data_IF_167838725689
#
_entry.id   IF_167838725689
#
_cell.length_a   1.000
_cell.length_b   1.000
_cell.length_c   1.000
_cell.angle_alpha   90.00
_cell.angle_beta   90.00
_cell.angle_gamma   90.00
#
_symmetry.space_group_name_H-M   'P 1'
#
loop_
_entity.id
_entity.type
_entity.pdbx_description
1 polymer ?
#
# COMPACT_ATOMS: atom_id res chain seq x y z
N UNK A 1 -23.23 4.92 22.55
CA UNK A 1 -22.30 4.56 21.35
C UNK A 1 -20.80 4.63 21.42
N UNK A 2 -20.41 3.17 21.73
CA UNK A 2 -19.13 2.83 21.48
C UNK A 2 -18.46 3.43 20.49
N UNK A 3 -17.67 4.51 20.87
CA UNK A 3 -16.34 5.01 20.13
C UNK A 3 -15.81 4.53 19.56
N UNK A 4 -15.94 3.78 17.89
CA UNK A 4 -15.40 3.49 16.82
C UNK A 4 -13.97 4.18 17.11
N UNK A 5 -13.01 2.97 16.80
CA UNK A 5 -11.66 3.22 16.45
C UNK A 5 -11.38 3.77 14.89
N UNK A 6 -11.05 4.92 14.57
CA UNK A 6 -11.21 5.24 13.33
C UNK A 6 -9.55 4.91 12.53
N UNK A 7 -9.73 4.12 11.61
CA UNK A 7 -8.75 3.51 10.70
C UNK A 7 -8.90 4.80 9.36
N UNK A 8 -7.85 5.34 9.09
CA UNK A 8 -7.17 5.90 8.80
C UNK A 8 -6.78 5.39 6.84
N UNK A 9 -7.48 4.99 5.98
CA UNK A 9 -6.94 4.26 4.96
C UNK A 9 -6.32 4.87 3.22
N UNK A 10 -5.40 5.63 3.30
CA UNK A 10 -4.48 5.96 2.26
C UNK A 10 -4.93 4.68 0.83
N UNK A 11 -5.16 5.59 -0.26
CA UNK A 11 -5.53 5.15 -1.57
C UNK A 11 -7.01 4.15 -1.61
N UNK A 12 -8.18 4.89 -0.74
CA UNK A 12 -9.19 4.05 -0.46
C UNK A 12 -9.92 4.12 -1.86
N UNK A 13 -9.95 4.34 -2.73
CA UNK A 13 -10.16 4.41 -4.18
C UNK A 13 -9.84 3.24 -5.10
N UNK A 14 -8.68 2.82 -4.63
CA UNK A 14 -7.38 2.07 -5.42
C UNK A 14 -7.39 0.60 -4.84
N UNK A 15 -7.29 -0.22 -5.43
CA UNK A 15 -7.60 -2.20 -4.97
C UNK A 15 -7.05 -2.44 -3.67
N UNK A 16 -5.92 -2.05 -3.42
CA UNK A 16 -5.87 -2.60 -1.85
C UNK A 16 -6.82 -1.51 -0.52
N UNK A 17 -6.64 -0.17 -0.79
CA UNK A 17 -7.58 0.58 0.25
C UNK A 17 -8.86 0.60 0.11
N UNK A 18 -9.26 0.32 -1.15
CA UNK A 18 -10.43 -0.04 -1.44
C UNK A 18 -11.54 -1.33 -0.98
N UNK A 19 -10.60 -2.37 -1.03
CA UNK A 19 -10.95 -3.83 -0.50
C UNK A 19 -11.09 -3.48 0.94
N UNK A 20 -9.61 -3.08 2.06
CA UNK A 20 -9.45 -2.62 3.05
C UNK A 20 -10.66 -1.89 3.86
N UNK A 21 -11.01 -0.59 3.09
CA UNK A 21 -12.81 -0.10 3.33
C UNK A 21 -13.76 -0.97 3.42
N UNK A 22 -13.79 -1.60 1.88
CA UNK A 22 -14.83 -2.52 2.19
C UNK A 22 -14.89 -3.67 3.55
N UNK A 23 -13.91 -4.39 3.46
CA UNK A 23 -13.79 -4.77 4.79
C UNK A 23 -13.86 -4.69 6.25
N UNK A 24 -13.71 -3.24 6.60
CA UNK A 24 -13.79 -2.70 7.61
C UNK A 24 -15.14 -2.27 7.75
N UNK A 25 -15.97 -2.57 6.91
CA UNK A 25 -17.54 -1.80 6.42
C UNK A 25 -18.47 -2.94 6.74
N UNK A 26 -17.98 -4.23 6.47
CA UNK A 26 -19.13 -5.19 6.39
C UNK A 26 -18.65 -5.87 7.56
N UNK A 27 -17.93 -5.44 8.68
CA UNK A 27 -17.33 -5.87 9.61
C UNK A 27 -18.69 -6.12 10.61
N UNK A 28 -19.16 -7.20 11.17
CA UNK A 28 -20.18 -7.38 11.59
C UNK A 28 -19.96 -6.67 13.45
N UNK A 29 -18.50 -7.34 13.89
CA UNK A 29 -18.14 -6.96 15.13
C UNK A 29 -17.97 -5.35 15.26
N UNK A 30 -17.95 -4.42 13.95
CA UNK A 30 -18.15 -3.12 14.02
C UNK A 30 -17.19 -2.15 14.66
N UNK A 31 -15.94 -2.92 15.42
CA UNK A 31 -15.21 -2.00 16.34
C UNK A 31 -14.21 -1.05 15.55
N UNK A 32 -14.73 -0.94 14.06
CA UNK A 32 -13.71 0.34 13.41
C UNK A 32 -14.81 0.90 12.68
N UNK A 33 -14.06 2.40 12.50
CA UNK A 33 -14.78 3.56 11.53
C UNK A 33 -13.35 3.33 10.60
N UNK A 34 -14.10 3.81 9.28
CA UNK A 34 -12.88 3.88 8.53
C UNK A 34 -13.04 5.53 8.00
N UNK A 35 -11.98 6.04 7.79
CA UNK A 35 -11.74 7.26 6.71
C UNK A 35 -11.05 7.20 6.24
N UNK A 36 -11.81 7.29 4.55
CA UNK A 36 -11.20 6.75 3.35
C UNK A 36 -10.82 7.77 2.52
N UNK A 37 -9.07 8.14 2.42
CA UNK A 37 -8.26 9.16 1.76
C UNK A 37 -8.11 8.94 0.62
N UNK A 38 -8.32 10.01 0.12
CA UNK A 38 -8.15 10.02 -1.79
C UNK A 38 -7.92 11.68 -1.89
N UNK A 39 -7.42 11.64 -3.15
CA UNK A 39 -7.04 12.68 -3.79
C UNK A 39 -8.02 13.90 -4.43
N UNK A 40 -9.26 13.52 -4.90
CA UNK A 40 -10.51 13.62 -4.97
C UNK A 40 -11.58 12.71 -4.30
N UNK A 41 -11.95 13.51 -3.07
CA UNK A 41 -13.13 13.69 -2.48
C UNK A 41 -14.28 13.20 -3.29
N UNK A 42 -14.84 13.78 -4.64
CA UNK A 42 -16.09 13.95 -5.09
C UNK A 42 -15.87 13.09 -6.49
N UNK A 43 -14.75 11.93 -6.67
CA UNK A 43 -14.84 10.95 -7.36
C UNK A 43 -15.98 10.49 -7.06
N UNK A 44 -16.78 9.20 -7.97
CA UNK A 44 -17.62 8.75 -8.12
C UNK A 44 -17.47 7.35 -6.87
N UNK A 45 -15.76 7.45 -7.24
CA UNK A 45 -15.43 5.62 -6.01
C UNK A 45 -15.47 6.27 -4.89
N UNK A 46 -15.12 7.47 -4.78
CA UNK A 46 -15.36 8.41 -3.23
C UNK A 46 -16.69 8.13 -2.63
N UNK A 47 -17.65 8.68 -3.70
CA UNK A 47 -18.92 8.76 -3.18
C UNK A 47 -19.61 7.55 -2.91
N UNK A 48 -19.24 6.27 -3.69
CA UNK A 48 -19.54 5.01 -3.52
C UNK A 48 -19.13 4.20 -2.08
N UNK A 49 -17.99 4.83 -1.68
CA UNK A 49 -17.16 4.54 -0.46
C UNK A 49 -18.30 5.52 0.70
N UNK A 50 -18.73 6.63 0.71
CA UNK A 50 -19.02 7.24 1.23
C UNK A 50 -20.98 6.83 1.82
N UNK A 51 -21.38 6.44 0.11
CA UNK A 51 -22.84 5.77 0.44
C UNK A 51 -22.95 4.33 0.92
N UNK A 52 -21.22 3.96 1.66
CA UNK A 52 -20.92 2.93 1.92
C UNK A 52 -21.55 2.50 3.79
N UNK A 53 -20.69 4.18 3.92
CA UNK A 53 -20.51 4.53 5.53
C UNK A 53 -19.25 4.96 6.11
N UNK A 54 -18.01 5.30 4.81
CA UNK A 54 -16.89 5.73 5.07
C UNK A 54 -17.30 7.46 5.53
N UNK A 55 -16.34 7.53 6.34
CA UNK A 55 -15.65 9.19 6.23
C UNK A 55 -14.71 9.57 5.31
N UNK A 56 -14.97 10.10 4.12
CA UNK A 56 -14.61 10.30 3.02
C UNK A 56 -13.52 11.88 3.16
N UNK A 57 -12.06 11.87 3.03
CA UNK A 57 -11.31 12.71 3.65
C UNK A 57 -10.34 13.10 2.31
N UNK A 58 -10.41 14.64 1.19
CA UNK A 58 -9.06 14.84 0.79
C UNK A 58 -8.13 15.30 1.03
N UNK A 59 -7.01 14.02 0.86
CA UNK A 59 -5.91 14.32 1.27
C UNK A 59 -4.72 14.03 0.05
N UNK A 60 -3.18 14.60 -0.39
CA UNK A 60 -2.66 14.35 -1.15
C UNK A 60 -1.20 13.54 -0.05
N UNK A 61 -0.83 12.78 -0.72
CA UNK A 61 0.46 11.89 -0.38
C UNK A 61 2.02 12.95 -0.35
N UNK A 62 1.72 13.91 -1.66
CA UNK A 62 2.92 14.41 -2.07
C UNK A 62 3.17 15.76 -0.60
N UNK A 63 1.72 16.14 0.13
CA UNK A 63 1.73 17.39 1.02
C UNK A 63 1.49 16.60 2.35
N UNK A 64 2.56 16.47 3.01
CA UNK A 64 2.44 16.32 4.47
C UNK A 64 1.57 17.14 5.50
N UNK A 65 1.30 18.31 5.36
CA UNK A 65 0.15 19.14 6.08
C UNK A 65 -0.89 18.88 5.93
N UNK A 66 -1.64 18.48 4.48
CA UNK A 66 -2.70 17.80 4.41
C UNK A 66 -3.12 16.19 5.38
N UNK A 67 -1.84 15.79 4.65
CA UNK A 67 -2.25 13.91 5.65
C UNK A 67 -1.93 14.23 7.25
N UNK A 68 -1.16 14.89 7.62
CA UNK A 68 -1.49 15.30 9.04
C UNK A 68 -3.15 15.92 9.63
N UNK A 69 -3.92 16.32 8.74
CA UNK A 69 -5.47 17.10 8.81
C UNK A 69 -5.98 15.59 8.59
N UNK A 70 -5.53 14.84 7.88
CA UNK A 70 -6.45 13.82 6.99
C UNK A 70 -6.42 12.44 8.58
N UNK A 71 -5.25 12.52 8.60
CA UNK A 71 -4.86 11.44 10.35
C UNK A 71 -5.18 11.75 11.60
N UNK A 72 -5.53 13.14 11.79
CA UNK A 72 -5.84 13.92 13.10
C UNK A 72 -7.16 12.76 13.51
N UNK A 73 -6.96 12.86 14.90
CA UNK A 73 -7.83 11.58 15.48
C UNK A 73 -8.32 10.11 15.43
N UNK A 74 -6.88 9.64 13.82
CA UNK A 74 -6.91 8.04 13.94
C UNK A 74 -6.41 7.49 14.65
N UNK A 75 -6.99 5.96 15.10
CA UNK A 75 -6.11 5.53 15.68
C UNK A 75 -5.08 4.67 15.09
N UNK A 76 -5.71 4.04 13.64
CA UNK A 76 -4.84 3.08 13.21
C UNK A 76 -4.57 3.96 11.55
N UNK A 77 -3.59 3.69 10.92
CA UNK A 77 -3.81 3.54 9.23
C UNK A 77 -3.24 2.58 8.66
N UNK A 78 -3.81 2.68 7.57
CA UNK A 78 -3.22 1.51 6.20
C UNK A 78 -2.54 2.83 5.51
N UNK A 79 -0.94 2.76 5.03
CA UNK A 79 0.15 3.54 4.37
C UNK A 79 -0.16 2.63 3.04
N UNK A 80 0.36 3.06 1.97
CA UNK A 80 0.16 2.82 0.61
C UNK A 80 0.33 3.69 -0.57
N UNK A 81 1.84 3.31 -1.35
CA UNK A 81 2.10 4.28 -2.15
C UNK A 81 2.04 3.96 -3.67
N UNK A 82 2.14 4.35 -4.63
CA UNK A 82 1.38 4.14 -5.75
C UNK A 82 2.56 4.25 -6.99
N UNK A 83 3.93 3.24 -7.19
CA UNK A 83 4.78 3.60 -7.68
C UNK A 83 4.66 3.94 -9.34
N UNK A 84 3.37 3.43 -9.96
CA UNK A 84 3.20 2.85 -11.19
C UNK A 84 2.81 4.64 -11.73
N UNK A 85 2.43 5.15 -11.01
CA UNK A 85 1.65 6.75 -11.28
C UNK A 85 2.73 7.11 -11.68
N UNK A 86 4.16 7.71 -10.78
CA UNK A 86 5.22 8.48 -11.12
C UNK A 86 6.65 7.87 -11.72
N UNK A 87 6.88 6.24 -11.38
CA UNK A 87 7.78 5.94 -11.97
C UNK A 87 9.17 6.29 -11.20
N UNK A 88 9.28 7.06 -9.70
CA UNK A 88 10.53 7.58 -9.09
C UNK A 88 10.57 6.77 -7.65
N UNK A 89 11.58 6.11 -7.70
CA UNK A 89 11.67 5.58 -6.38
C UNK A 89 12.36 6.60 -5.29
N UNK A 90 12.51 7.77 -5.70
CA UNK A 90 13.00 9.19 -4.52
C UNK A 90 11.46 9.77 -4.05
N UNK A 91 10.27 9.83 -4.99
CA UNK A 91 9.03 10.29 -4.64
C UNK A 91 8.46 9.56 -4.00
N UNK A 92 8.64 8.12 -4.33
CA UNK A 92 7.88 6.83 -3.32
C UNK A 92 8.82 6.82 -2.15
N UNK A 93 9.95 7.38 -1.84
CA UNK A 93 10.47 7.36 -0.45
C UNK A 93 10.27 8.37 0.07
N UNK A 94 9.65 9.95 -0.27
CA UNK A 94 9.27 10.59 -0.04
C UNK A 94 7.91 10.74 0.73
N UNK A 95 7.09 10.40 -0.23
CA UNK A 95 5.43 9.66 0.10
C UNK A 95 5.49 9.00 1.33
N UNK A 96 6.48 7.79 1.55
CA UNK A 96 6.88 7.38 2.63
C UNK A 96 6.72 7.74 4.10
N UNK A 97 7.68 8.99 3.69
CA UNK A 97 8.20 9.83 4.54
C UNK A 97 7.22 10.61 4.76
N UNK A 98 6.52 11.49 3.76
CA UNK A 98 5.52 11.92 4.44
C UNK A 98 4.28 11.38 5.70
N UNK A 99 3.77 10.46 5.14
CA UNK A 99 2.70 9.48 5.96
C UNK A 99 3.35 8.82 7.12
N UNK A 100 4.36 8.58 7.19
CA UNK A 100 4.99 8.39 8.67
C UNK A 100 5.14 9.59 9.45
N UNK A 101 5.49 10.85 9.05
CA UNK A 101 5.70 12.24 9.68
C UNK A 101 4.34 12.38 10.20
N UNK A 102 3.25 12.04 9.33
CA UNK A 102 1.89 12.32 9.65
C UNK A 102 1.42 11.79 10.94
N UNK A 103 1.37 10.19 10.89
CA UNK A 103 1.40 9.04 11.58
C UNK A 103 1.62 9.72 13.19
N UNK A 104 3.15 10.01 12.96
CA UNK A 104 3.77 10.48 13.88
C UNK A 104 3.20 11.63 14.65
N UNK A 105 2.73 12.60 13.94
CA UNK A 105 1.85 13.90 14.34
C UNK A 105 0.66 13.24 14.81
N UNK A 106 0.41 12.81 14.21
CA UNK A 106 -1.35 12.67 15.06
C UNK A 106 -1.37 11.64 15.53
N UNK A 107 -0.11 10.96 16.38
CA UNK A 107 0.02 9.66 17.32
C UNK A 107 -0.41 8.60 17.18
N UNK A 108 -0.98 7.87 15.85
CA UNK A 108 -1.46 6.84 15.47
C UNK A 108 -0.69 6.04 15.99
N UNK A 109 -1.75 5.04 16.60
CA UNK A 109 -0.90 3.88 17.67
C UNK A 109 -0.53 2.51 16.89
N UNK A 110 -0.94 2.86 15.55
CA UNK A 110 -0.43 1.39 14.54
C UNK A 110 -0.71 2.06 13.04
N UNK A 111 0.41 1.51 12.44
CA UNK A 111 0.31 1.79 11.22
C UNK A 111 0.92 0.40 10.32
N UNK A 112 -0.31 0.15 9.20
CA UNK A 112 0.29 -1.15 8.17
C UNK A 112 0.78 -0.26 7.43
N UNK A 113 2.07 -0.51 6.70
CA UNK A 113 2.86 -0.31 5.74
C UNK A 113 2.78 -1.23 4.61
N UNK A 114 2.28 -1.11 3.48
CA UNK A 114 2.02 -2.05 2.15
C UNK A 114 3.33 -1.41 1.40
N UNK A 115 3.73 -2.18 1.46
CA UNK A 115 5.76 -3.03 1.18
C UNK A 115 5.81 -4.03 0.37
N UNK A 116 6.98 -3.51 0.25
CA UNK A 116 8.22 -4.97 -0.28
C UNK A 116 9.71 -4.75 0.23
N UNK A 117 10.15 -6.01 -0.29
CA UNK A 117 11.16 -6.36 0.36
C UNK A 117 12.85 -5.55 -0.56
N UNK A 118 13.85 -4.79 0.03
CA UNK A 118 15.18 -4.20 -1.04
C UNK A 118 15.77 -6.02 -1.62
N UNK A 119 15.44 -5.94 -2.69
CA UNK A 119 15.76 -6.98 -4.17
C UNK A 119 17.40 -6.93 -3.57
N UNK A 120 17.79 -5.30 -3.75
CA UNK A 120 19.61 -6.09 -3.62
C UNK A 120 19.93 -6.71 -2.53
N UNK A 121 19.07 -6.94 -1.79
CA UNK A 121 19.44 -7.97 0.17
C UNK A 121 20.17 -9.10 -0.63
N UNK A 122 19.46 -9.80 -1.79
CA UNK A 122 19.60 -11.40 -2.47
C UNK A 122 20.07 -11.09 -3.77
N UNK A 123 20.06 -9.92 -4.34
CA UNK A 123 20.86 -9.82 -5.87
C UNK A 123 21.62 -8.30 -6.02
N UNK A 124 22.57 -8.61 -4.88
CA UNK A 124 23.36 -7.31 -5.00
C UNK A 124 23.44 -6.26 -6.90
N UNK A 125 24.01 -4.89 -6.47
CA UNK A 125 24.45 -3.99 -7.78
C UNK A 125 25.02 -4.66 -8.78
N UNK A 126 26.54 -5.45 -8.30
CA UNK A 126 27.19 -6.34 -8.83
C UNK A 126 27.04 -7.14 -9.56
N UNK A 127 25.71 -7.71 -9.23
CA UNK A 127 25.41 -8.68 -9.39
C UNK A 127 24.89 -8.81 -11.24
N UNK A 128 25.71 -9.45 -12.19
CA UNK A 128 25.46 -9.25 -13.67
C UNK A 128 24.09 -10.10 -13.93
N UNK A 129 23.16 -11.24 -13.10
CA UNK A 129 22.05 -12.23 -13.27
C UNK A 129 20.90 -11.04 -13.18
N UNK A 130 21.06 -9.88 -13.32
CA UNK A 130 20.11 -8.80 -13.28
C UNK A 130 20.93 -7.68 -13.53
N UNK A 131 20.17 -6.94 -14.83
CA UNK A 131 20.62 -5.22 -14.60
C UNK A 131 20.25 -4.36 -13.42
N UNK A 132 21.46 -3.45 -13.53
CA UNK A 132 20.86 -2.77 -12.22
C UNK A 132 20.14 -1.15 -13.39
N UNK A 133 19.13 -0.94 -12.66
CA UNK A 133 18.24 -0.04 -13.26
C UNK A 133 18.20 1.15 -12.64
N UNK A 134 18.01 2.43 -13.31
CA UNK A 134 18.15 3.87 -12.39
C UNK A 134 19.39 4.00 -11.44
N UNK A 135 20.68 3.13 -12.01
CA UNK A 135 22.05 3.40 -11.24
C UNK A 135 21.71 2.71 -9.74
N UNK A 136 20.75 2.64 -9.21
CA UNK A 136 21.53 2.01 -8.24
C UNK A 136 20.04 1.04 -7.68
N UNK A 137 19.07 0.32 -8.88
CA UNK A 137 18.19 -0.36 -7.97
C UNK A 137 18.17 -1.50 -8.94
N UNK A 138 17.94 -2.93 -8.60
CA UNK A 138 17.73 -3.88 -9.03
C UNK A 138 15.84 -3.80 -9.69
N UNK A 139 14.91 -3.87 -8.92
CA UNK A 139 13.75 -3.75 -8.84
C UNK A 139 13.60 -2.45 -8.25
N UNK A 140 13.22 -1.42 -9.09
CA UNK A 140 13.09 0.17 -8.66
C UNK A 140 11.66 -0.11 -7.76
N UNK A 141 10.83 -0.18 -7.85
CA UNK A 141 9.37 -0.19 -6.55
C UNK A 141 9.69 -1.35 -5.74
N UNK A 142 10.16 -2.17 -5.97
CA UNK A 142 10.20 -3.33 -4.41
C UNK A 142 11.63 -2.33 -3.68
N UNK A 143 12.91 -2.12 -4.18
CA UNK A 143 14.04 -1.96 -3.83
C UNK A 143 13.15 -0.53 -2.73
N UNK A 144 12.69 0.73 -3.36
CA UNK A 144 12.51 2.00 -2.80
C UNK A 144 11.67 1.74 -1.62
N UNK A 145 10.25 0.94 -1.82
CA UNK A 145 9.58 0.40 -0.97
C UNK A 145 10.46 -0.10 0.41
N UNK A 146 11.31 -1.12 0.03
CA UNK A 146 12.21 -1.83 1.19
C UNK A 146 13.19 -0.66 1.68
N UNK A 147 13.84 0.44 1.23
CA UNK A 147 14.43 1.53 1.57
C UNK A 147 13.41 2.13 2.77
N UNK A 148 11.77 2.70 2.48
CA UNK A 148 11.13 3.49 3.01
C UNK A 148 10.92 2.51 4.54
N UNK A 149 11.17 1.03 4.51
CA UNK A 149 10.28 0.30 5.31
C UNK A 149 11.67 0.96 6.88
N UNK A 150 12.55 1.33 6.61
CA UNK A 150 13.54 1.85 7.70
C UNK A 150 12.64 3.47 8.30
N UNK A 151 11.90 3.98 7.60
CA UNK A 151 11.52 5.34 7.85
C UNK A 151 10.78 5.21 8.90
N UNK A 152 9.75 4.57 9.12
CA UNK A 152 8.66 4.39 10.20
C UNK A 152 9.15 4.06 11.51
N UNK A 153 10.31 3.18 11.11
CA UNK A 153 10.75 3.04 12.38
C UNK A 153 11.81 4.22 13.38
N UNK A 154 12.45 4.63 12.56
CA UNK A 154 13.42 6.06 12.94
C UNK A 154 12.46 6.61 13.47
N UNK A 155 11.17 6.87 12.67
CA UNK A 155 10.01 8.13 13.36
C UNK A 155 9.26 7.63 14.46
N UNK A 156 9.95 6.17 15.04
CA UNK A 156 9.53 5.40 16.25
C UNK A 156 7.66 5.32 16.60
N UNK A 157 7.72 5.18 14.70
CA UNK A 157 5.94 5.15 14.31
C UNK A 157 5.35 3.21 14.47
N UNK A 158 4.48 3.20 15.60
CA UNK A 158 4.32 1.89 15.50
C UNK A 158 3.94 0.97 14.36
N UNK A 159 4.72 -0.01 13.11
CA UNK A 159 4.48 -0.43 12.09
C UNK A 159 4.38 -2.12 12.33
N UNK A 160 3.51 -2.29 11.30
CA UNK A 160 3.65 -3.27 10.62
C UNK A 160 3.96 -3.28 8.87
N UNK A 161 5.14 -4.23 8.57
CA UNK A 161 5.67 -4.32 7.13
C UNK A 161 4.31 -5.01 6.57
N UNK A 162 3.61 -4.84 6.01
CA UNK A 162 3.05 -5.94 4.98
C UNK A 162 3.11 -5.80 3.66
N UNK A 163 3.81 -7.09 2.95
CA UNK A 163 4.78 -7.41 2.29
C UNK A 163 3.86 -8.15 1.06
N UNK A 164 3.71 -7.07 0.29
CA UNK A 164 2.05 -7.50 -1.13
C UNK A 164 3.14 -7.57 -2.49
N UNK A 165 3.67 -8.53 -2.60
CA UNK A 165 4.53 -9.00 -3.91
C UNK A 165 3.68 -9.07 -5.04
N UNK A 166 2.20 -9.60 -5.05
CA UNK A 166 1.81 -10.13 -5.64
C UNK A 166 0.27 -9.46 -5.89
N UNK A 167 -0.37 -9.22 -7.16
CA UNK A 167 -1.82 -9.19 -6.81
C UNK A 167 -2.59 -9.71 -7.61
N UNK A 168 -3.69 -10.51 -6.72
CA UNK A 168 -4.49 -11.32 -7.35
C UNK A 168 -5.51 -11.42 -8.96
N UNK A 169 -5.72 -10.16 -9.07
CA UNK A 169 -6.08 -9.63 -10.19
C UNK A 169 -5.31 -9.62 -11.45
N UNK A 170 -3.50 -9.75 -11.30
CA UNK A 170 -3.12 -10.03 -12.35
C UNK A 170 -3.51 -11.64 -12.70
N UNK A 171 -3.70 -12.92 -12.29
CA UNK A 171 -4.63 -13.56 -12.95
C UNK A 171 -6.05 -13.59 -13.88
N UNK A 172 -6.34 -12.69 -13.70
CA UNK A 172 -7.65 -12.10 -14.26
C UNK A 172 -7.25 -11.51 -15.93
N UNK A 173 -6.81 -9.80 -15.07
CA UNK A 173 -6.65 -8.73 -16.21
C UNK A 173 -5.09 -8.84 -17.03
N UNK A 174 -3.93 -9.39 -16.66
CA UNK A 174 -3.15 -9.34 -16.85
C UNK A 174 -2.18 -10.87 -17.54
N UNK A 175 -3.33 -11.91 -17.75
CA UNK A 175 -3.15 -12.57 -18.83
C UNK A 175 -1.92 -14.13 -17.90
N UNK A 176 -2.07 -13.99 -16.56
CA UNK A 176 -1.31 -14.79 -15.07
C UNK A 176 -1.59 -16.06 -14.85
N UNK A 177 -3.09 -16.03 -15.73
CA UNK A 177 -4.04 -17.11 -15.47
C UNK A 177 -3.80 -18.48 -15.96
N UNK A 178 -4.57 -19.32 -15.58
CA UNK A 178 -3.95 -20.95 -15.78
C UNK A 178 -4.48 -20.63 -17.67
N UNK A 179 -3.42 -21.70 -18.02
CA UNK A 179 -3.43 -22.10 -19.71
C UNK A 179 -3.68 -23.21 -19.92
N UNK A 180 -4.41 -23.40 -20.97
CA UNK A 180 -4.26 -24.85 -21.46
C UNK A 180 -2.72 -25.19 -21.90
N UNK A 181 -2.27 -26.78 -21.47
CA UNK A 181 -1.37 -27.29 -21.82
C UNK A 181 -1.81 -27.52 -23.29
N UNK A 182 -0.54 -28.32 -24.10
CA UNK A 182 -0.67 -29.34 -24.93
C UNK A 182 -1.67 -30.95 -24.98
N UNK A 183 -2.03 -31.04 -24.02
CA UNK A 183 -2.55 -32.21 -23.87
C UNK A 183 -4.13 -32.08 -23.32
N UNK A 184 -4.10 -30.37 -22.77
CA UNK A 184 -5.76 -29.72 -22.56
C UNK A 184 -5.87 -29.60 -21.03
N UNK A 185 -4.31 -30.22 -19.82
CA UNK A 185 -4.53 -29.36 -18.90
C UNK A 185 -4.45 -28.43 -18.44
N UNK A 186 -5.08 -27.62 -17.69
CA UNK A 186 -4.17 -25.92 -17.32
C UNK A 186 -3.37 -26.24 -16.38
N UNK A 187 -2.33 -25.53 -16.94
CA UNK A 187 -1.55 -25.23 -15.72
C UNK A 187 -0.71 -23.79 -15.42
N UNK A 188 -0.81 -23.46 -14.66
CA UNK A 188 -0.82 -22.60 -13.47
C UNK A 188 0.75 -22.34 -13.33
N UNK A 189 1.82 -21.51 -14.01
CA UNK A 189 3.08 -21.00 -14.02
C UNK A 189 3.05 -19.75 -12.74
N UNK A 190 3.78 -19.63 -11.75
CA UNK A 190 4.70 -19.04 -11.18
C UNK A 190 6.30 -18.79 -10.98
N UNK A 191 6.82 -17.92 -11.43
CA UNK A 191 8.33 -17.71 -11.32
C UNK A 191 9.05 -17.85 -9.98
N UNK A 192 8.59 -18.96 -9.39
CA UNK A 192 8.63 -18.86 -7.65
C UNK A 192 10.15 -19.97 -7.67
N UNK A 193 11.67 -20.24 -8.50
CA UNK A 193 11.95 -21.31 -8.31
C UNK A 193 11.68 -23.26 -7.56
N UNK A 194 12.63 -23.20 -7.42
CA UNK A 194 12.27 -24.72 -7.15
C UNK A 194 12.29 -24.74 -5.17
N UNK A 195 12.13 -23.82 -4.70
CA UNK A 195 12.62 -23.90 -3.25
C UNK A 195 10.85 -23.94 -2.44
N UNK A 196 10.83 -24.96 -2.11
CA UNK A 196 9.86 -25.50 -0.94
C UNK A 196 9.43 -24.84 -0.26
#
# INVERSE_FOLDING_TARGET
>A
MDDKRIIAVIGATGAQGGGLVRAILNDEDGRFAVRAITRNADSDKAKELAALGAEVVAADIDDVDSLKRAFDGAYGAFCVTAFWEHFSPEREIAQARAMAEAAKHAGVKHVIWSTLEDTRNWVPLEDARMPTLMNSYKVPHFDAKGEANLIFAELGVPTTNLLTSFYWDNLIHFGMGPKPGPDGTLAFALPMGDKK
#
